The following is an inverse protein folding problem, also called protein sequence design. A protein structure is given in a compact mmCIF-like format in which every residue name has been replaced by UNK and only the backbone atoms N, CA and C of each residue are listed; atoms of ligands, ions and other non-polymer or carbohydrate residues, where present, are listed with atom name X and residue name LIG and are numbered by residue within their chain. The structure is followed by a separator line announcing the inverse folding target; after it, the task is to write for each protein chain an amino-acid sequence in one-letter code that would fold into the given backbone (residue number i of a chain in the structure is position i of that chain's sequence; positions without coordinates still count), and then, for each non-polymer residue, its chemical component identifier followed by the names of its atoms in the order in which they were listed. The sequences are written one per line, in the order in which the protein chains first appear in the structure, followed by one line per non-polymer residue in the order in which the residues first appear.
data_IF_126974508665
#
_entry.id   IF_126974508665
#
_cell.length_a   1.000
_cell.length_b   1.000
_cell.length_c   1.000
_cell.angle_alpha   90.00
_cell.angle_beta   90.00
_cell.angle_gamma   90.00
#
_symmetry.space_group_name_H-M   'P 1'
#
loop_
_entity.id
_entity.type
_entity.pdbx_description
1 polymer ?
#
# COMPACT_ATOMS: atom_id res chain seq x y z
N UNK A 1 -30.79 9.58 11.36
CA UNK A 1 -29.38 8.26 10.21
C UNK A 1 -28.97 8.70 9.50
N UNK A 2 -29.61 8.34 8.35
CA UNK A 2 -29.20 7.94 6.85
C UNK A 2 -28.22 9.37 6.39
N UNK A 3 -28.96 10.78 6.64
CA UNK A 3 -28.37 12.14 6.44
C UNK A 3 -26.69 12.00 7.10
N UNK A 4 -26.74 11.47 8.07
CA UNK A 4 -25.39 11.79 8.76
C UNK A 4 -24.16 10.97 8.31
N UNK A 5 -24.74 9.53 7.96
CA UNK A 5 -23.83 8.53 7.40
C UNK A 5 -23.81 8.99 5.68
N UNK A 6 -24.96 9.43 5.03
CA UNK A 6 -23.60 10.14 3.87
C UNK A 6 -22.83 11.47 3.98
N UNK A 7 -22.85 12.06 5.22
CA UNK A 7 -22.34 13.54 4.70
C UNK A 7 -20.77 12.74 5.48
N UNK A 8 -20.95 11.97 6.18
CA UNK A 8 -19.68 10.91 6.76
C UNK A 8 -18.73 10.37 5.73
N UNK A 9 -20.02 9.53 4.79
CA UNK A 9 -19.42 9.14 3.43
C UNK A 9 -19.00 10.18 2.56
N UNK A 10 -19.43 11.01 2.11
CA UNK A 10 -18.72 12.39 1.58
C UNK A 10 -17.14 12.90 2.06
N UNK A 11 -17.38 13.10 3.16
CA UNK A 11 -16.53 13.73 4.00
C UNK A 11 -15.03 13.17 3.83
N UNK A 12 -15.31 11.70 3.95
CA UNK A 12 -14.60 10.77 3.79
C UNK A 12 -13.80 10.15 2.31
N UNK A 13 -15.04 10.58 1.64
CA UNK A 13 -14.99 10.25 0.04
C UNK A 13 -13.51 11.52 -0.56
N UNK A 14 -13.85 12.73 0.23
CA UNK A 14 -13.37 14.24 -0.29
C UNK A 14 -11.59 13.42 0.17
N UNK A 15 -11.92 13.18 1.56
CA UNK A 15 -10.06 12.80 2.19
C UNK A 15 -9.47 12.15 1.28
N UNK A 16 -10.32 11.11 1.02
CA UNK A 16 -9.35 9.90 0.36
C UNK A 16 -9.36 10.60 -1.09
N UNK A 17 -10.21 10.96 -1.68
CA UNK A 17 -9.36 11.81 -3.11
C UNK A 17 -7.89 12.94 -3.47
N UNK A 18 -7.81 13.43 -2.09
CA UNK A 18 -7.03 14.30 -1.35
C UNK A 18 -5.79 13.44 -0.82
N UNK A 19 -5.30 12.18 -1.04
CA UNK A 19 -4.48 11.08 -0.36
C UNK A 19 -4.24 10.55 -2.01
N UNK A 20 -2.78 11.24 -2.49
CA UNK A 20 -2.35 10.54 -3.66
C UNK A 20 -2.32 9.03 -3.12
N UNK A 21 -3.26 8.10 -3.84
CA UNK A 21 -3.13 6.21 -3.82
C UNK A 21 -1.96 5.75 -4.22
N UNK A 22 -0.93 6.36 -4.44
CA UNK A 22 0.29 5.60 -5.00
C UNK A 22 0.55 4.38 -3.37
N UNK A 23 0.22 2.89 -3.75
CA UNK A 23 0.51 1.69 -2.77
C UNK A 23 2.00 1.91 -2.25
N UNK A 24 1.98 1.62 -0.88
CA UNK A 24 3.11 1.52 0.11
C UNK A 24 3.92 -0.04 -0.54
N UNK A 25 4.92 -0.18 -1.22
CA UNK A 25 5.77 -1.28 -1.48
C UNK A 25 6.97 -1.40 -0.40
N UNK A 26 6.99 -3.11 -0.05
CA UNK A 26 7.65 -3.42 0.47
C UNK A 26 9.67 -2.98 -0.27
N UNK A 27 10.61 -2.38 0.34
CA UNK A 27 11.76 -2.09 -0.51
C UNK A 27 11.97 -3.20 -0.88
N UNK A 28 12.67 -4.49 -0.37
CA UNK A 28 13.55 -5.46 -0.60
C UNK A 28 13.18 -6.88 0.90
N UNK A 29 13.04 -8.08 0.04
CA UNK A 29 12.24 -8.86 1.65
C UNK A 29 13.45 -9.24 2.41
N UNK A 30 14.38 -8.81 2.53
CA UNK A 30 15.51 -8.56 3.64
C UNK A 30 15.10 -7.16 4.12
N UNK A 31 14.63 -6.06 3.95
CA UNK A 31 14.20 -4.69 4.30
C UNK A 31 13.30 -4.54 5.30
N UNK A 32 13.10 -3.77 6.12
CA UNK A 32 11.34 -4.04 7.08
C UNK A 32 11.35 -2.54 6.44
N UNK A 33 11.72 -1.90 4.98
CA UNK A 33 11.38 -0.48 4.40
C UNK A 33 10.15 -1.04 3.64
N UNK A 34 9.37 0.38 3.39
CA UNK A 34 8.60 0.05 2.85
C UNK A 34 8.75 1.55 2.22
N UNK A 35 8.29 1.45 0.78
CA UNK A 35 8.27 2.77 0.25
C UNK A 35 6.98 3.45 -0.94
N UNK A 36 6.61 4.57 -1.34
CA UNK A 36 6.19 5.01 -2.51
C UNK A 36 6.58 5.42 -3.56
N UNK A 37 6.09 5.67 -5.05
CA UNK A 37 7.28 6.07 -5.57
C UNK A 37 5.80 7.21 -6.75
N UNK A 38 6.10 8.41 -6.70
CA UNK A 38 5.80 9.19 -7.80
C UNK A 38 6.67 10.35 -8.39
N UNK A 39 6.50 10.33 -9.67
CA UNK A 39 6.85 10.94 -10.66
C UNK A 39 5.85 11.71 -11.56
N UNK A 40 6.46 13.00 -11.65
CA UNK A 40 5.99 14.03 -13.01
C UNK A 40 6.97 13.58 -14.29
N UNK A 41 6.93 14.83 -15.29
CA UNK A 41 8.02 14.61 -16.53
C UNK A 41 9.40 15.07 -16.02
N UNK A 42 9.68 16.07 -15.09
CA UNK A 42 11.05 16.19 -14.51
C UNK A 42 11.01 16.42 -12.89
N UNK A 43 10.35 16.04 -11.90
CA UNK A 43 10.50 16.05 -10.51
C UNK A 43 10.08 14.35 -10.14
N UNK A 44 10.47 13.97 -9.18
CA UNK A 44 10.06 12.57 -8.47
C UNK A 44 9.70 13.15 -6.68
N UNK A 45 9.08 12.29 -6.01
CA UNK A 45 8.73 11.88 -4.98
C UNK A 45 8.45 10.87 -4.51
N UNK A 46 9.90 10.61 -3.60
CA UNK A 46 9.69 9.29 -2.86
C UNK A 46 9.80 9.23 -0.85
N UNK A 47 8.85 8.77 -0.82
CA UNK A 47 8.86 8.18 0.46
C UNK A 47 9.25 6.86 1.24
N UNK A 48 9.67 6.68 2.24
CA UNK A 48 10.04 5.46 2.56
C UNK A 48 9.51 5.38 4.01
N UNK A 49 9.18 4.23 4.74
CA UNK A 49 8.67 3.95 6.13
C UNK A 49 9.13 2.59 6.63
N UNK A 50 9.54 2.59 8.16
CA UNK A 50 9.49 1.42 8.68
C UNK A 50 8.16 1.34 9.53
N UNK A 51 7.24 2.06 9.31
CA UNK A 51 5.93 1.92 10.29
C UNK A 51 6.08 2.89 11.48
N UNK A 52 7.57 2.86 12.05
CA UNK A 52 7.84 3.59 13.04
C UNK A 52 8.05 4.89 12.89
N UNK A 53 8.78 5.39 11.42
CA UNK A 53 9.25 6.93 10.95
C UNK A 53 9.17 6.86 9.61
N UNK A 54 8.89 7.77 9.29
CA UNK A 54 8.49 8.23 7.37
C UNK A 54 9.22 9.06 7.04
N UNK A 55 10.33 8.77 6.33
CA UNK A 55 11.65 10.06 5.59
C UNK A 55 10.84 10.16 4.14
N UNK A 56 11.39 11.47 3.48
CA UNK A 56 10.64 11.76 2.02
C UNK A 56 11.26 12.39 1.74
N UNK A 57 11.91 12.65 0.17
CA UNK A 57 12.59 13.19 -0.85
C UNK A 57 11.44 13.95 -1.51
N UNK A 58 11.58 14.93 -1.84
CA UNK A 58 11.05 15.29 -3.30
C UNK A 58 12.20 16.54 -3.76
N UNK A 59 12.12 16.01 -5.77
CA UNK A 59 13.14 16.33 -5.81
C UNK A 59 12.85 17.18 -7.77
N UNK A 60 13.28 18.61 -7.57
CA UNK A 60 12.72 19.38 -8.67
C UNK A 60 13.46 19.10 -10.10
N UNK A 61 13.29 19.73 -11.04
CA UNK A 61 13.85 20.01 -11.82
C UNK A 61 15.27 20.37 -12.15
N UNK A 62 15.65 21.67 -11.33
CA UNK A 62 16.73 21.96 -10.92
C UNK A 62 17.85 20.90 -10.65
N UNK A 63 17.27 20.72 -9.06
CA UNK A 63 18.05 19.68 -8.13
C UNK A 63 18.02 17.87 -8.91
N UNK A 64 17.49 17.84 -9.74
CA UNK A 64 17.65 16.74 -10.22
C UNK A 64 18.75 16.65 -11.54
N UNK A 65 19.16 17.98 -12.12
CA UNK A 65 20.09 18.12 -13.29
C UNK A 65 21.32 17.70 -11.98
N UNK A 66 21.55 18.55 -11.04
CA UNK A 66 22.59 18.67 -10.41
C UNK A 66 22.75 17.72 -9.82
N UNK A 67 22.28 16.84 -9.25
CA UNK A 67 21.78 15.54 -8.16
C UNK A 67 22.48 15.04 -9.59
N UNK A 68 22.36 14.51 -10.96
CA UNK A 68 22.82 13.45 -12.38
C UNK A 68 24.16 14.03 -12.26
N UNK A 69 24.24 15.21 -12.49
CA UNK A 69 25.74 15.41 -12.87
C UNK A 69 26.83 15.66 -12.29
N UNK A 70 26.63 15.10 -10.89
CA UNK A 70 27.20 14.86 -9.71
C UNK A 70 27.49 13.32 -9.19
N UNK A 71 26.34 12.69 -9.45
CA UNK A 71 26.11 11.29 -9.36
C UNK A 71 26.69 10.05 -10.64
N UNK A 72 26.56 11.32 -11.80
CA UNK A 72 26.85 10.13 -13.71
C UNK A 72 27.43 11.35 -14.29
N UNK A 73 28.22 11.63 -14.20
CA UNK A 73 28.87 13.12 -14.90
C UNK A 73 29.18 12.58 -16.52
N UNK A 74 29.37 11.55 -16.76
CA UNK A 74 29.62 10.61 -17.89
C UNK A 74 28.21 10.46 -18.72
N UNK A 75 26.61 10.71 -18.69
CA UNK A 75 25.79 10.60 -18.79
C UNK A 75 24.90 11.98 -18.95
N UNK A 76 25.22 12.28 -20.17
CA UNK A 76 24.07 13.61 -20.71
C UNK A 76 22.73 13.19 -21.30
N UNK A 77 21.82 13.29 -20.34
CA UNK A 77 20.72 13.35 -20.85
C UNK A 77 19.19 14.44 -19.90
N UNK A 78 18.45 14.44 -20.41
CA UNK A 78 17.08 15.16 -20.41
C UNK A 78 16.99 14.75 -18.85
N UNK A 79 16.98 15.74 -17.80
CA UNK A 79 15.79 15.70 -16.46
C UNK A 79 14.88 14.25 -16.74
N UNK A 80 13.92 14.75 -17.60
CA UNK A 80 12.63 13.67 -18.13
C UNK A 80 13.55 12.68 -18.38
N UNK A 81 14.23 12.53 -18.93
CA UNK A 81 14.93 11.00 -18.97
C UNK A 81 15.42 10.53 -17.57
N UNK A 82 16.36 11.45 -17.29
CA UNK A 82 16.74 11.13 -15.52
C UNK A 82 15.58 10.18 -14.91
N UNK A 83 14.53 11.09 -14.74
CA UNK A 83 13.63 11.11 -13.94
C UNK A 83 12.67 9.12 -13.92
N UNK A 84 12.37 8.81 -15.46
CA UNK A 84 12.06 8.23 -16.35
C UNK A 84 13.28 6.72 -15.95
N UNK A 85 14.29 7.11 -16.12
CA UNK A 85 15.24 6.22 -15.44
C UNK A 85 15.13 5.94 -14.20
N UNK A 86 15.38 6.95 -13.34
CA UNK A 86 15.21 6.95 -11.63
C UNK A 86 13.84 5.41 -11.35
N UNK A 87 12.45 5.99 -11.74
CA UNK A 87 11.88 5.15 -11.75
C UNK A 87 11.59 3.90 -11.71
N UNK A 88 12.21 3.60 -13.28
CA UNK A 88 12.68 2.40 -13.62
C UNK A 88 13.04 1.12 -12.92
N UNK A 89 14.52 2.13 -12.34
CA UNK A 89 15.27 1.36 -11.25
C UNK A 89 14.45 1.16 -9.52
N UNK A 90 13.72 2.24 -9.39
CA UNK A 90 12.93 2.37 -8.04
C UNK A 90 11.88 0.84 -8.23
N UNK A 91 11.41 0.65 -9.34
CA UNK A 91 10.27 -0.56 -9.74
C UNK A 91 10.77 -1.64 -9.98
N UNK A 92 12.44 -1.72 -10.34
CA UNK A 92 12.69 -2.68 -10.68
C UNK A 92 13.26 -3.64 -9.49
N UNK A 93 12.84 -4.57 -9.08
CA UNK A 93 12.72 -5.40 -7.40
C UNK A 93 14.51 -5.93 -7.57
N UNK A 94 14.59 -6.04 -8.54
CA UNK A 94 16.17 -6.84 -8.39
C UNK A 94 17.03 -5.49 -8.16
N UNK A 95 16.96 -4.64 -8.54
CA UNK A 95 17.78 -3.29 -8.37
C UNK A 95 17.67 -2.58 -6.77
N UNK A 96 16.43 -2.92 -6.62
CA UNK A 96 16.14 -2.78 -5.15
C UNK A 96 17.03 -3.59 -4.02
N UNK A 97 16.85 -5.05 -4.55
CA UNK A 97 17.65 -5.99 -3.64
C UNK A 97 18.92 -6.07 -3.49
N UNK A 98 19.41 -4.64 -4.80
CA UNK A 98 21.27 -4.93 -4.76
C UNK A 98 21.36 -3.95 -4.10
N UNK A 99 20.68 -3.16 -3.82
CA UNK A 99 20.72 -1.02 -3.17
C UNK A 99 21.29 -1.54 -1.63
N UNK A 100 22.02 -0.59 -2.12
CA UNK A 100 23.10 -0.39 -0.31
C UNK A 100 21.58 0.44 0.49
N UNK A 101 21.14 0.07 1.89
CA UNK A 101 20.64 0.67 2.60
C UNK A 101 21.36 1.10 3.70
N UNK A 102 21.57 2.32 3.98
CA UNK A 102 21.99 2.80 5.80
C UNK A 102 20.98 3.44 6.07
N UNK A 103 20.80 3.11 7.45
CA UNK A 103 20.20 3.50 8.72
C UNK A 103 20.68 3.92 9.69
N UNK A 104 20.82 5.21 10.26
CA UNK A 104 21.68 5.84 11.26
C UNK A 104 21.09 5.18 12.28
N UNK A 105 21.37 4.71 13.41
CA UNK A 105 20.49 4.61 14.71
C UNK A 105 20.56 5.74 16.25
N UNK A 106 21.51 6.42 15.75
CA UNK A 106 21.80 7.78 16.51
C UNK A 106 20.15 8.38 16.19
N UNK A 107 20.36 9.47 17.28
CA UNK A 107 19.26 10.23 17.49
C UNK A 107 18.47 10.82 16.29
N UNK A 108 19.22 11.08 15.04
CA UNK A 108 18.90 11.99 13.85
C UNK A 108 18.24 11.04 12.79
N UNK A 109 18.34 9.36 12.64
CA UNK A 109 17.87 8.39 11.99
C UNK A 109 17.56 8.97 10.65
N UNK A 110 19.03 9.36 9.98
CA UNK A 110 19.75 9.33 8.72
C UNK A 110 18.91 8.11 8.19
N UNK A 111 18.35 8.40 6.81
CA UNK A 111 18.27 6.86 5.87
C UNK A 111 18.88 7.40 4.32
N UNK A 112 19.83 6.34 4.20
CA UNK A 112 20.38 6.91 2.68
C UNK A 112 20.03 5.94 1.97
N UNK A 113 19.43 5.87 1.06
CA UNK A 113 19.69 4.42 -0.25
C UNK A 113 20.80 4.78 -1.38
N UNK A 114 21.45 3.81 -1.74
CA UNK A 114 21.84 3.83 -2.97
C UNK A 114 21.37 2.72 -4.07
N UNK A 115 21.45 2.72 -5.33
CA UNK A 115 21.08 2.02 -6.46
C UNK A 115 22.31 2.45 -7.19
N UNK A 116 22.33 1.09 -7.88
CA UNK A 116 23.24 0.96 -8.92
C UNK A 116 22.67 -0.01 -10.02
N UNK A 117 22.84 0.90 -11.44
CA UNK A 117 22.40 -0.33 -12.53
C UNK A 117 22.74 0.44 -13.66
N UNK A 118 23.41 -0.71 -14.68
CA UNK A 118 23.66 -0.79 -15.61
C UNK A 118 22.72 -0.24 -16.89
N UNK A 119 23.35 1.32 -17.37
CA UNK A 119 22.72 1.65 -18.43
C UNK A 119 23.36 1.02 -19.86
N UNK A 120 22.99 -0.22 -20.54
CA UNK A 120 23.88 -0.06 -21.96
C UNK A 120 25.30 -0.88 -21.16
N UNK A 121 26.06 0.12 -21.36
CA UNK A 121 27.36 -0.09 -20.66
C UNK A 121 27.88 1.20 -19.81
N UNK A 122 27.20 1.65 -19.30
CA UNK A 122 27.46 2.84 -18.51
C UNK A 122 27.20 2.26 -16.71
N UNK A 123 27.26 2.91 -15.95
CA UNK A 123 27.33 3.00 -14.67
C UNK A 123 26.25 3.85 -14.46
N UNK A 124 24.89 3.87 -14.26
CA UNK A 124 24.05 4.54 -13.07
C UNK A 124 23.68 4.21 -12.08
N UNK A 125 24.35 5.62 -11.29
CA UNK A 125 24.01 5.39 -9.73
C UNK A 125 23.02 6.71 -9.32
N UNK A 126 22.04 6.08 -8.18
CA UNK A 126 21.09 6.91 -8.01
C UNK A 126 21.31 7.26 -5.90
N UNK A 127 20.52 8.00 -5.75
CA UNK A 127 21.25 7.78 -4.14
C UNK A 127 20.35 9.15 -3.47
N UNK A 128 19.66 8.21 -2.75
CA UNK A 128 18.29 9.04 -2.24
C UNK A 128 18.48 9.61 -0.56
N UNK A 129 18.74 10.91 -0.29
CA UNK A 129 18.52 10.92 1.35
C UNK A 129 17.46 11.63 1.43
N UNK A 130 16.61 10.90 1.85
CA UNK A 130 15.29 11.58 2.35
C UNK A 130 15.59 12.16 3.85
N UNK A 131 14.52 13.38 3.79
CA UNK A 131 14.32 13.69 5.26
C UNK A 131 13.14 13.10 6.12
N UNK A 132 13.67 13.00 7.58
CA UNK A 132 12.87 12.63 8.30
C UNK A 132 11.58 13.79 8.70
N UNK A 133 10.48 12.85 8.40
CA UNK A 133 8.90 13.83 8.49
C UNK A 133 8.87 13.67 9.95
N UNK A 134 7.57 14.14 10.66
CA UNK A 134 6.89 14.35 11.97
C UNK A 134 6.26 13.51 12.39
N UNK A 135 5.93 13.05 13.87
CA UNK A 135 4.87 12.18 13.99
C UNK A 135 3.68 12.25 12.74
N UNK A 136 3.25 14.04 12.85
CA UNK A 136 2.08 14.07 12.91
C UNK A 136 1.98 13.59 10.84
N UNK A 137 3.35 13.64 10.33
CA UNK A 137 3.44 13.14 8.81
C UNK A 137 2.98 11.94 8.78
N UNK A 138 3.72 10.92 10.14
CA UNK A 138 3.55 9.39 10.04
C UNK A 138 2.01 9.30 10.40
N UNK A 139 1.44 9.85 11.17
CA UNK A 139 -0.14 9.51 11.73
C UNK A 139 -1.20 9.83 10.21
N UNK A 140 -1.04 10.58 9.30
CA UNK A 140 -1.57 10.98 8.09
C UNK A 140 -1.55 10.12 7.09
N UNK A 141 -0.42 9.81 6.39
CA UNK A 141 0.80 8.82 5.51
C UNK A 141 0.74 7.29 5.78
N UNK A 142 0.34 7.06 7.26
CA UNK A 142 0.24 5.47 8.09
C UNK A 142 -0.92 5.46 8.72
N UNK A 143 -1.05 6.15 9.91
CA UNK A 143 -1.90 5.52 11.03
C UNK A 143 -3.47 5.90 10.60
N UNK A 144 -3.85 6.76 9.72
CA UNK A 144 -5.66 7.37 9.54
C UNK A 144 -5.71 6.37 7.77
N UNK A 145 -4.79 6.23 7.52
CA UNK A 145 -5.07 5.64 6.11
C UNK A 145 -5.62 3.76 6.63
N UNK A 146 -4.81 3.56 7.23
CA UNK A 146 -5.05 1.87 8.05
C UNK A 146 -5.89 2.13 9.12
N UNK A 147 -6.08 2.80 9.75
CA UNK A 147 -7.87 2.92 10.60
C UNK A 147 -8.89 3.14 9.47
N UNK A 148 -8.93 4.13 8.62
CA UNK A 148 -9.73 3.88 7.68
C UNK A 148 -9.86 2.89 6.89
N UNK A 149 -9.22 1.88 6.75
CA UNK A 149 -8.79 0.79 5.90
C UNK A 149 -9.94 -0.33 7.03
N UNK A 150 -9.62 -0.32 8.01
CA UNK A 150 -10.01 -1.26 8.91
C UNK A 150 -11.78 -1.17 9.17
N UNK A 151 -12.36 0.44 9.01
CA UNK A 151 -13.78 0.86 9.30
C UNK A 151 -14.17 0.20 8.00
N UNK A 152 -13.53 0.65 7.03
CA UNK A 152 -14.68 0.02 5.88
C UNK A 152 -14.51 -1.41 5.47
N UNK A 153 -13.51 -2.21 6.04
CA UNK A 153 -13.61 -3.32 5.86
C UNK A 153 -14.70 -4.22 6.88
N UNK A 154 -15.01 -3.37 8.25
CA UNK A 154 -15.74 -3.80 8.86
C UNK A 154 -17.54 -3.60 8.75
N UNK A 155 -17.29 -2.53 7.80
CA UNK A 155 -18.35 -2.06 7.36
C UNK A 155 -19.04 -3.04 5.88
N UNK A 156 -17.81 -3.34 5.51
CA UNK A 156 -18.02 -4.51 4.13
C UNK A 156 -18.32 -5.67 4.65
N UNK A 157 -17.60 -6.37 5.52
CA UNK A 157 -18.07 -7.61 6.32
C UNK A 157 -19.39 -7.51 7.04
N UNK A 158 -20.13 -6.26 7.70
CA UNK A 158 -21.28 -5.96 7.62
C UNK A 158 -22.31 -6.18 6.84
N UNK A 159 -22.37 -5.66 5.77
CA UNK A 159 -23.00 -5.56 4.45
C UNK A 159 -23.22 -7.10 4.11
N UNK A 160 -22.03 -7.53 3.60
CA UNK A 160 -22.07 -9.22 3.32
C UNK A 160 -23.01 -9.88 4.29
N UNK A 161 -22.86 -9.98 5.52
CA UNK A 161 -23.61 -10.78 6.23
C UNK A 161 -25.04 -10.57 6.15
N UNK A 162 -25.48 -8.96 6.12
CA UNK A 162 -26.42 -8.82 5.89
C UNK A 162 -27.17 -9.58 4.52
N UNK A 163 -26.36 -9.30 3.56
CA UNK A 163 -27.16 -10.42 2.31
C UNK A 163 -26.88 -11.59 2.40
N UNK A 164 -26.14 -12.27 3.13
CA UNK A 164 -26.28 -13.62 3.01
C UNK A 164 -27.40 -13.80 4.03
N UNK A 165 -28.10 -13.26 5.55
CA UNK A 165 -29.27 -13.46 5.85
C UNK A 165 -30.31 -13.14 5.14
N UNK A 166 -30.50 -12.48 4.26
CA UNK A 166 -31.38 -12.11 2.91
C UNK A 166 -31.40 -13.35 2.34
N UNK A 167 -30.15 -13.47 1.31
CA UNK A 167 -30.12 -15.08 0.64
C UNK A 167 -31.02 -16.25 1.37
N UNK A 168 -30.56 -16.33 2.76
CA UNK A 168 -31.12 -17.88 3.43
C UNK A 168 -32.52 -17.29 3.93
N UNK A 169 -33.13 -16.37 4.03
CA UNK A 169 -34.70 -16.27 4.46
C UNK A 169 -34.91 -16.37 2.89
N UNK A 170 -34.12 -15.62 1.79
CA UNK A 170 -35.11 -16.14 0.18
C UNK A 170 -34.95 -17.93 0.00
N UNK A 171 -33.94 -18.31 0.69
CA UNK A 171 -33.91 -19.81 -0.06
C UNK A 171 -35.06 -20.50 0.90
N UNK A 172 -35.39 -20.12 2.38
CA UNK A 172 -36.33 -20.77 3.15
C UNK A 172 -37.55 -20.45 2.77
N UNK A 173 -37.95 -19.26 2.20
CA UNK A 173 -38.95 -18.91 1.64
C UNK A 173 -39.27 -20.12 0.08
N UNK A 174 -38.36 -20.16 -0.93
CA UNK A 174 -38.43 -21.28 -2.10
C UNK A 174 -38.61 -22.75 -1.83
N UNK A 175 -38.04 -23.27 0.18
CA UNK A 175 -38.52 -24.08 0.29
C UNK A 175 -39.81 -24.33 1.22
N UNK A 176 -40.37 -23.33 1.34
CA UNK A 176 -41.64 -23.33 1.95
C UNK A 176 -42.52 -23.69 0.70
N UNK A 177 -42.30 -22.95 -0.32
CA UNK A 177 -43.53 -23.35 -1.44
C UNK A 177 -43.39 -24.44 -1.72
N UNK A 178 -42.10 -25.47 -1.49
CA UNK A 178 -42.18 -26.72 -2.16
C UNK A 178 -41.04 -26.80 -3.36
N UNK A 179 -39.91 -25.76 -3.77
CA UNK A 179 -38.75 -25.90 -4.19
C UNK A 179 -37.98 -27.14 -3.57
N UNK A 180 -37.29 -27.88 -4.33
CA UNK A 180 -35.85 -28.84 -4.24
C UNK A 180 -34.84 -28.45 -4.92
N UNK A 181 -33.78 -28.45 -4.02
CA UNK A 181 -32.31 -28.08 -4.70
C UNK A 181 -32.41 -29.72 -5.82
N UNK A 182 -31.78 -29.18 -6.98
CA UNK A 182 -31.54 -30.29 -7.81
C UNK A 182 -30.42 -31.34 -7.47
N UNK A 183 -29.58 -30.95 -6.52
CA UNK A 183 -27.98 -31.68 -6.64
C UNK A 183 -28.06 -31.22 -5.10
N UNK A 184 -28.56 -32.29 -4.14
CA UNK A 184 -27.73 -32.52 -2.65
C UNK A 184 -26.28 -31.66 -2.00
N UNK A 185 -25.40 -31.48 -2.99
CA UNK A 185 -24.32 -30.93 -2.87
C UNK A 185 -23.75 -29.33 -2.87
N UNK A 186 -25.06 -28.39 -3.80
CA UNK A 186 -25.46 -27.56 -3.36
C UNK A 186 -26.66 -26.96 -1.96
N UNK A 187 -27.01 -27.72 -1.52
CA UNK A 187 -27.55 -27.55 -0.07
C UNK A 187 -26.87 -27.21 0.56
N UNK A 188 -27.17 -26.24 0.92
CA UNK A 188 -26.28 -24.84 2.41
C UNK A 188 -27.13 -25.08 3.35
N UNK A 189 -26.59 -24.91 4.60
CA UNK A 189 -27.28 -24.24 5.61
C UNK A 189 -27.19 -23.00 6.07
N UNK A 190 -27.96 -22.22 6.63
CA UNK A 190 -27.99 -21.20 6.92
C UNK A 190 -26.76 -20.47 7.37
N UNK A 191 -26.88 -19.31 7.14
CA UNK A 191 -25.18 -18.81 8.35
C UNK A 191 -25.84 -18.33 9.53
N UNK A 192 -24.40 -18.90 10.01
CA UNK A 192 -24.98 -18.72 11.53
C UNK A 192 -23.60 -17.66 12.35
N UNK A 193 -23.91 -16.61 12.48
CA UNK A 193 -22.80 -15.47 12.57
C UNK A 193 -21.56 -16.09 13.84
N UNK A 194 -22.57 -16.59 15.21
CA UNK A 194 -21.59 -16.95 16.27
C UNK A 194 -20.67 -18.14 15.60
N UNK A 195 -20.92 -19.13 15.18
CA UNK A 195 -20.56 -20.30 14.04
C UNK A 195 -19.44 -20.05 13.68
N UNK A 196 -19.58 -18.67 12.76
CA UNK A 196 -18.47 -18.39 11.87
C UNK A 196 -17.49 -17.76 12.87
N UNK A 197 -17.71 -16.71 13.49
CA UNK A 197 -16.81 -16.15 14.52
C UNK A 197 -15.90 -16.97 15.15
N UNK A 198 -16.43 -17.92 15.51
CA UNK A 198 -15.43 -19.23 16.30
C UNK A 198 -14.67 -20.02 15.57
N UNK A 199 -14.83 -20.06 13.91
CA UNK A 199 -14.44 -20.43 13.29
C UNK A 199 -13.00 -19.87 13.05
N UNK A 200 -13.31 -18.72 13.02
CA UNK A 200 -11.72 -17.61 12.90
C UNK A 200 -11.35 -17.58 13.97
N UNK A 201 -11.57 -17.39 15.42
CA UNK A 201 -10.71 -17.62 16.47
C UNK A 201 -9.49 -18.67 15.87
N UNK A 202 -9.92 -19.45 15.76
CA UNK A 202 -8.72 -20.60 15.54
C UNK A 202 -7.49 -20.17 14.48
N UNK A 203 -8.12 -19.08 13.54
CA UNK A 203 -7.01 -18.54 12.83
C UNK A 203 -5.55 -17.60 13.12
N UNK A 204 -4.69 -18.61 13.75
CA UNK A 204 -3.95 -17.87 14.48
C UNK A 204 -3.14 -16.75 12.97
N UNK A 205 -3.06 -15.78 13.80
CA UNK A 205 -2.11 -14.49 12.81
C UNK A 205 -1.06 -15.07 12.07
N UNK A 206 -1.22 -15.29 10.84
CA UNK A 206 -1.08 -15.36 9.69
C UNK A 206 0.99 -15.09 9.89
N UNK A 207 1.45 -15.91 9.61
CA UNK A 207 3.15 -15.62 10.37
C UNK A 207 3.45 -14.77 9.73
N UNK A 208 2.88 -13.17 9.97
CA UNK A 208 4.09 -12.30 9.66
C UNK A 208 5.33 -12.12 10.62
N UNK A 209 6.91 -12.39 9.66
CA UNK A 209 7.72 -12.19 10.00
C UNK A 209 8.46 -10.87 10.77
N UNK A 210 7.59 -10.28 10.01
CA UNK A 210 7.93 -8.23 10.20
C UNK A 210 6.50 -7.56 10.20
N UNK A 211 5.98 -6.39 10.67
CA UNK A 211 5.17 -5.70 10.39
C UNK A 211 5.16 -5.07 8.83
N UNK A 212 6.74 -4.72 8.34
CA UNK A 212 6.10 -4.73 6.81
C UNK A 212 6.15 -5.51 5.81
N UNK A 213 5.75 -7.08 5.76
CA UNK A 213 4.80 -7.80 4.86
C UNK A 213 4.02 -8.26 4.93
N UNK A 214 2.99 -6.96 5.71
CA UNK A 214 1.59 -6.16 4.89
C UNK A 214 1.47 -5.97 4.02
N UNK A 215 3.06 -5.23 3.62
CA UNK A 215 2.96 -4.55 1.99
C UNK A 215 3.74 -5.38 1.12
N UNK A 216 4.28 -6.70 1.37
CA UNK A 216 4.35 -8.02 0.51
C UNK A 216 3.64 -8.51 -0.74
N UNK A 217 4.73 -8.40 -1.80
CA UNK A 217 3.55 -9.24 -3.11
C UNK A 217 2.32 -10.14 -2.78
N UNK A 218 3.37 -10.74 -1.68
CA UNK A 218 2.27 -12.07 -0.93
C UNK A 218 1.27 -11.91 -0.24
N UNK A 219 1.11 -11.01 0.23
CA UNK A 219 0.33 -10.83 1.31
C UNK A 219 -0.88 -9.75 0.15
N UNK A 220 -2.23 -10.16 0.58
CA UNK A 220 -3.20 -9.52 -0.01
C UNK A 220 -3.07 -8.10 -0.19
N UNK A 221 -2.82 -7.44 -0.54
CA UNK A 221 -2.74 -5.90 -0.79
C UNK A 221 -3.50 -5.21 -0.03
N UNK A 222 -3.51 -5.05 1.21
CA UNK A 222 -4.57 -4.01 1.65
C UNK A 222 -4.71 -2.80 1.19
N UNK A 223 -3.79 -2.11 1.18
CA UNK A 223 -4.09 -0.98 0.51
C UNK A 223 -3.87 -0.78 -1.01
N UNK A 224 -3.49 -1.75 -2.01
CA UNK A 224 -3.98 -1.75 -3.30
C UNK A 224 -5.50 -2.45 -3.53
N UNK A 225 -5.92 -2.89 -2.56
CA UNK A 225 -6.97 -3.48 -2.50
C UNK A 225 -8.23 -2.30 -2.60
N UNK A 226 -7.94 -1.56 -1.39
CA UNK A 226 -8.43 0.04 -1.23
C UNK A 226 -8.62 1.27 -2.77
N UNK A 227 -7.47 1.40 -3.43
CA UNK A 227 -6.97 2.14 -4.07
C UNK A 227 -8.00 1.59 -5.57
N UNK A 228 -8.20 0.38 -5.59
CA UNK A 228 -9.07 -0.55 -6.91
C UNK A 228 -10.29 -0.42 -6.54
N UNK A 229 -10.40 0.54 -5.02
CA UNK A 229 -12.14 0.25 -4.69
C UNK A 229 -12.96 2.06 -4.66
N UNK A 230 -11.93 2.46 -4.98
CA UNK A 230 -12.39 3.85 -4.96
C UNK A 230 -12.58 4.63 -5.92
N UNK A 231 -12.63 3.95 -7.42
CA UNK A 231 -12.59 4.12 -8.95
C UNK A 231 -13.92 3.85 -8.85
#
# INVERSE_FOLDING_TARGET
MLRSLIHHRIRYYLILRKIEMTPWVKWSESSDLCFKFSSAESSYSISFTNLSCVWKEEKTDDEISQKSENLNPSIEASNKRITSIVGSVVNDEKARQSSYVYLSEDGNRKLVIKMEQRLENLPFVWEFEPELQTKEQLKEDIVLPLLYSLVEMEYRERELIHIIKRKDAEIEDYKATGAKVSRKQLETKPFEESKFGESLSGIHRVGLQSPSDIFSKSSPNIFCKISRLIV
#
